data_IF_902027209633
#
_entry.id   IF_902027209633
#
_cell.length_a   1.000
_cell.length_b   1.000
_cell.length_c   1.000
_cell.angle_alpha   90.00
_cell.angle_beta   90.00
_cell.angle_gamma   90.00
#
_symmetry.space_group_name_H-M   'P 1'
#
loop_
_entity.id
_entity.type
_entity.pdbx_description
1 polymer ?
#
# COMPACT_ATOMS: atom_id res chain seq x y z
N UNK A 1 -35.46 -35.91 17.87
CA UNK A 1 -33.85 -35.87 18.17
C UNK A 1 -33.66 -35.67 16.93
N UNK A 2 -33.44 -34.36 16.17
CA UNK A 2 -32.62 -34.24 14.44
C UNK A 2 -31.16 -34.35 15.17
N UNK A 3 -30.01 -35.43 14.78
CA UNK A 3 -29.23 -35.13 14.62
C UNK A 3 -28.84 -34.07 13.11
N UNK A 4 -28.14 -33.03 13.81
CA UNK A 4 -27.98 -32.32 12.24
C UNK A 4 -26.24 -33.24 12.35
N UNK A 5 -26.38 -33.89 10.94
CA UNK A 5 -25.25 -34.28 9.91
C UNK A 5 -24.32 -32.74 10.05
N UNK A 6 -23.59 -32.76 10.71
CA UNK A 6 -22.07 -31.35 10.49
C UNK A 6 -21.28 -32.04 9.88
N UNK A 7 -21.59 -33.28 8.65
CA UNK A 7 -20.41 -33.73 7.44
C UNK A 7 -20.35 -32.56 6.83
N UNK A 8 -19.00 -31.41 6.22
CA UNK A 8 -18.82 -30.36 5.42
C UNK A 8 -19.01 -31.38 4.27
N UNK A 9 -19.53 -30.87 3.41
CA UNK A 9 -20.12 -30.98 1.64
C UNK A 9 -18.45 -31.57 1.59
N UNK A 10 -18.37 -32.14 0.31
CA UNK A 10 -17.03 -32.62 -0.27
C UNK A 10 -16.64 -31.18 -1.16
N UNK A 11 -17.12 -30.54 -1.49
CA UNK A 11 -17.89 -28.77 -2.31
C UNK A 11 -17.25 -28.00 -0.82
N UNK A 12 -17.40 -27.93 0.17
CA UNK A 12 -16.91 -26.90 1.29
C UNK A 12 -15.68 -27.55 1.89
N UNK A 13 -15.34 -28.87 1.64
CA UNK A 13 -13.69 -29.38 1.95
C UNK A 13 -12.63 -28.74 0.84
N UNK A 14 -13.19 -29.15 -0.50
CA UNK A 14 -12.51 -28.45 -1.63
C UNK A 14 -12.64 -26.85 -1.45
N UNK A 15 -13.22 -26.19 -1.29
CA UNK A 15 -13.32 -24.95 -0.70
C UNK A 15 -12.41 -24.05 0.21
N UNK A 16 -12.41 -25.12 1.05
CA UNK A 16 -11.83 -24.65 1.89
C UNK A 16 -10.22 -24.61 1.87
N UNK A 17 -10.25 -25.74 1.20
CA UNK A 17 -8.91 -26.67 0.68
C UNK A 17 -7.97 -25.20 -0.28
N UNK A 18 -9.24 -24.73 -1.06
CA UNK A 18 -8.43 -23.54 -2.14
C UNK A 18 -8.28 -22.74 -1.27
N UNK A 19 -9.10 -21.94 -0.43
CA UNK A 19 -8.72 -20.66 0.41
C UNK A 19 -7.71 -20.66 1.35
N UNK A 20 -7.49 -21.60 1.85
CA UNK A 20 -5.98 -21.99 2.30
C UNK A 20 -4.87 -22.10 1.33
N UNK A 21 -5.07 -22.73 0.28
CA UNK A 21 -3.84 -22.47 -0.30
C UNK A 21 -3.69 -21.29 -1.49
N UNK A 22 -4.98 -20.17 -1.64
CA UNK A 22 -4.42 -18.60 -1.70
C UNK A 22 -3.90 -18.12 -0.98
N UNK A 23 -4.33 -18.49 0.46
CA UNK A 23 -4.28 -17.93 1.84
C UNK A 23 -2.27 -17.85 1.83
N UNK A 24 -1.94 -18.99 1.80
CA UNK A 24 -0.39 -19.55 2.07
C UNK A 24 0.15 -18.95 0.50
N UNK A 25 -0.28 -19.02 -0.87
CA UNK A 25 0.54 -18.21 -1.78
C UNK A 25 0.43 -16.85 -1.34
N UNK A 26 -0.68 -16.38 -1.10
CA UNK A 26 -0.83 -14.59 -0.79
C UNK A 26 0.57 -14.22 0.48
N UNK A 27 0.42 -15.10 1.19
CA UNK A 27 1.39 -14.77 2.55
C UNK A 27 2.97 -15.37 1.88
N UNK A 28 3.28 -16.46 1.25
CA UNK A 28 4.94 -16.57 0.33
C UNK A 28 5.07 -16.14 -1.03
N UNK A 29 3.69 -15.38 -1.86
CA UNK A 29 3.70 -14.81 -3.22
C UNK A 29 4.46 -13.71 -3.61
N UNK A 30 4.74 -12.46 -2.01
CA UNK A 30 6.13 -11.79 -2.76
C UNK A 30 7.06 -11.96 -3.80
N UNK A 31 6.74 -11.70 -4.96
CA UNK A 31 7.51 -12.00 -6.25
C UNK A 31 8.42 -11.02 -5.88
N UNK A 32 9.16 -10.39 -5.53
CA UNK A 32 10.57 -9.83 -4.95
C UNK A 32 11.36 -10.25 -4.08
N UNK A 33 10.41 -11.19 -3.04
CA UNK A 33 11.19 -12.55 -1.98
C UNK A 33 11.71 -13.39 -2.78
N UNK A 34 10.75 -13.90 -3.67
CA UNK A 34 11.17 -15.28 -4.76
C UNK A 34 12.30 -14.95 -5.78
N UNK A 35 12.45 -13.62 -6.24
CA UNK A 35 13.48 -13.44 -7.21
C UNK A 35 14.93 -12.94 -6.13
N UNK A 36 14.64 -12.92 -4.32
CA UNK A 36 15.70 -12.57 -3.88
C UNK A 36 16.43 -14.09 -3.47
N UNK A 37 15.47 -14.46 -3.50
CA UNK A 37 15.69 -16.40 -3.27
C UNK A 37 16.24 -16.95 -4.18
N UNK A 38 15.77 -16.93 -5.75
CA UNK A 38 15.82 -16.87 -7.28
C UNK A 38 17.48 -16.57 -6.98
N UNK A 39 17.61 -15.77 -6.84
CA UNK A 39 19.27 -14.37 -7.25
C UNK A 39 20.55 -15.57 -6.16
N UNK A 40 19.75 -15.79 -4.94
CA UNK A 40 20.89 -16.36 -4.09
C UNK A 40 20.89 -17.91 -4.45
N UNK A 41 19.86 -18.72 -4.83
CA UNK A 41 20.01 -19.95 -5.65
C UNK A 41 20.91 -20.30 -6.90
N UNK A 42 20.69 -18.70 -7.63
CA UNK A 42 21.98 -19.10 -8.97
C UNK A 42 23.72 -18.35 -8.68
N UNK A 43 23.66 -18.30 -7.33
CA UNK A 43 25.08 -18.29 -6.63
C UNK A 43 24.78 -16.12 -6.43
N UNK A 44 24.04 -15.78 -6.94
CA UNK A 44 24.52 -14.11 -6.13
C UNK A 44 24.73 -13.95 -4.53
N UNK A 45 25.62 -13.24 -4.60
CA UNK A 45 26.29 -13.15 -3.28
C UNK A 45 25.27 -12.50 -2.34
N UNK A 46 25.84 -13.34 -1.19
CA UNK A 46 24.82 -13.16 0.00
C UNK A 46 24.85 -11.66 0.84
N UNK A 47 25.93 -10.86 0.58
CA UNK A 47 25.32 -9.50 1.16
C UNK A 47 24.79 -8.62 0.48
N UNK A 48 25.20 -8.85 -0.92
CA UNK A 48 24.43 -7.95 -1.84
C UNK A 48 22.68 -8.45 -1.75
N UNK A 49 22.38 -9.13 -1.86
CA UNK A 49 21.24 -10.10 -1.98
C UNK A 49 20.25 -9.02 -0.36
N UNK A 50 21.26 -9.44 0.94
CA UNK A 50 20.68 -8.92 2.13
C UNK A 50 20.53 -7.30 1.97
N UNK A 51 21.66 -6.69 1.21
CA UNK A 51 21.65 -5.01 1.29
C UNK A 51 20.47 -4.72 0.20
N UNK A 52 19.97 -5.59 -0.36
CA UNK A 52 18.94 -5.10 -1.59
C UNK A 52 17.50 -5.23 -0.83
N UNK A 53 16.97 -6.60 -0.12
CA UNK A 53 16.24 -6.60 0.74
C UNK A 53 15.74 -5.42 1.92
N UNK A 54 16.89 -4.75 2.37
CA UNK A 54 17.24 -4.01 3.67
C UNK A 54 17.02 -2.83 3.20
N UNK A 55 17.22 -2.53 2.07
CA UNK A 55 17.42 -1.21 0.78
C UNK A 55 15.57 -1.34 0.41
N UNK A 56 15.29 -2.49 0.20
CA UNK A 56 13.95 -1.91 -0.49
C UNK A 56 12.86 -1.96 0.80
N UNK A 57 13.27 -2.75 2.13
CA UNK A 57 12.29 -2.33 3.08
C UNK A 57 12.66 -0.99 4.00
N UNK A 58 13.73 -0.49 3.80
CA UNK A 58 13.78 1.26 3.60
C UNK A 58 12.74 1.88 2.86
N UNK A 59 13.28 1.40 1.22
CA UNK A 59 12.15 2.14 0.31
C UNK A 59 10.63 2.07 0.78
N UNK A 60 10.45 0.76 1.25
CA UNK A 60 8.97 0.44 1.36
C UNK A 60 8.42 1.50 2.47
N UNK A 61 9.09 1.47 3.43
CA UNK A 61 8.68 2.42 4.53
C UNK A 61 8.73 4.02 4.33
N UNK A 62 9.74 4.45 3.39
CA UNK A 62 9.80 5.81 3.28
C UNK A 62 7.99 6.13 2.15
N UNK A 63 7.92 5.45 1.61
CA UNK A 63 6.96 5.32 -0.09
C UNK A 63 5.66 4.94 1.12
N UNK A 64 5.37 4.49 2.08
CA UNK A 64 4.43 4.49 3.19
C UNK A 64 3.94 5.75 3.99
N UNK A 65 5.08 6.11 4.41
CA UNK A 65 5.06 7.48 5.11
C UNK A 65 4.87 8.80 4.36
N UNK A 66 5.25 8.62 3.03
CA UNK A 66 4.84 9.74 1.62
C UNK A 66 3.43 9.47 1.50
N UNK A 67 2.98 8.31 1.55
CA UNK A 67 1.27 7.89 0.86
C UNK A 67 0.76 8.19 2.06
N UNK A 68 0.94 8.43 3.54
CA UNK A 68 0.34 8.92 4.78
C UNK A 68 -0.17 10.27 4.82
N UNK A 69 1.67 10.92 4.50
CA UNK A 69 1.44 12.52 4.56
C UNK A 69 0.65 13.19 3.26
N UNK A 70 0.36 12.88 2.07
CA UNK A 70 -0.48 12.83 0.82
C UNK A 70 -1.93 12.48 1.28
N UNK A 71 -2.12 11.13 2.13
CA UNK A 71 -3.86 11.36 2.33
C UNK A 71 -4.43 12.75 3.41
N UNK A 72 -3.24 12.99 4.28
CA UNK A 72 -3.84 14.08 5.28
C UNK A 72 -3.46 15.52 5.04
N UNK A 73 -4.45 16.23 3.72
CA UNK A 73 -3.98 17.84 3.39
C UNK A 73 -3.87 18.68 4.88
N UNK A 74 -2.85 19.07 4.59
CA UNK A 74 -2.53 20.03 6.12
C UNK A 74 -3.18 21.71 5.65
N UNK A 75 -3.50 21.92 4.16
CA UNK A 75 -4.39 23.03 3.65
C UNK A 75 -4.89 23.22 2.69
N UNK A 76 -5.77 23.65 2.11
CA UNK A 76 -6.22 24.37 1.10
C UNK A 76 -6.30 25.87 0.30
N UNK A 77 -6.22 25.98 -0.92
CA UNK A 77 -5.74 26.63 -1.92
C UNK A 77 -6.90 26.86 -2.89
N UNK A 78 -7.21 28.27 -3.27
CA UNK A 78 -7.73 28.17 -4.77
C UNK A 78 -6.90 28.47 -5.69
N UNK A 79 -7.09 27.85 -7.26
CA UNK A 79 -6.20 28.80 -8.14
C UNK A 79 -6.72 29.94 -9.05
N UNK A 80 -6.46 30.29 -9.68
CA UNK A 80 -6.81 31.02 -10.37
C UNK A 80 -6.83 30.94 -11.51
N UNK A 81 -7.23 31.68 -12.94
CA UNK A 81 -7.01 31.37 -14.30
C UNK A 81 -5.84 30.99 -14.97
N UNK A 82 -4.28 31.80 -14.20
CA UNK A 82 -3.19 31.41 -14.51
C UNK A 82 -2.79 30.20 -13.53
N UNK A 83 -3.63 29.82 -12.69
CA UNK A 83 -3.07 28.46 -12.19
C UNK A 83 -2.16 28.72 -11.08
N UNK A 84 -2.34 30.27 -10.26
CA UNK A 84 -1.58 30.54 -9.46
C UNK A 84 -2.28 30.43 -8.05
N UNK A 85 -1.59 30.02 -7.14
CA UNK A 85 -2.35 29.97 -5.56
C UNK A 85 -2.59 31.00 -5.12
N UNK A 86 -3.95 31.08 -4.58
CA UNK A 86 -4.57 32.49 -3.65
C UNK A 86 -5.26 31.42 -2.67
N UNK A 87 -6.02 32.53 -1.58
CA UNK A 87 -6.81 32.04 -0.85
C UNK A 87 -6.30 31.13 0.12
N UNK A 88 -5.44 30.61 0.94
CA UNK A 88 -4.90 29.65 1.63
C UNK A 88 -5.63 29.75 3.24
N UNK A 89 -6.30 28.45 3.27
CA UNK A 89 -7.26 27.77 4.53
C UNK A 89 -6.72 26.88 5.18
N UNK A 90 -7.09 26.35 6.06
CA UNK A 90 -6.59 25.11 6.83
C UNK A 90 -8.22 24.17 6.64
N UNK A 91 -9.14 24.79 6.45
CA UNK A 91 -10.35 23.69 6.03
C UNK A 91 -11.04 24.39 4.91
N UNK A 92 -11.31 22.88 4.04
CA UNK A 92 -12.00 23.30 3.23
C UNK A 92 -13.37 23.73 3.08
N UNK A 93 -13.71 24.78 2.11
CA UNK A 93 -14.91 25.39 1.94
C UNK A 93 -15.75 24.13 0.98
N UNK A 94 -17.03 23.49 1.22
CA UNK A 94 -17.86 22.60 0.28
C UNK A 94 -18.78 23.64 -0.42
N UNK A 95 -18.68 24.66 -0.27
CA UNK A 95 -19.91 26.08 -1.41
C UNK A 95 -18.81 26.83 -2.25
N UNK A 96 -17.81 26.49 -2.64
CA UNK A 96 -17.05 27.01 -4.10
C UNK A 96 -16.67 25.81 -4.53
N UNK A 97 -16.61 26.52 -5.96
CA UNK A 97 -16.00 25.40 -6.89
C UNK A 97 -15.50 24.72 -6.88
N UNK A 98 -15.61 23.21 -6.29
CA UNK A 98 -14.24 22.80 -5.67
C UNK A 98 -13.23 22.34 -7.62
N UNK A 99 -13.89 22.58 -8.06
CA UNK A 99 -12.55 22.64 -10.03
C UNK A 99 -11.77 23.87 -9.49
N UNK A 100 -11.58 24.57 -9.33
CA UNK A 100 -10.55 25.83 -8.48
C UNK A 100 -10.05 25.65 -7.11
N UNK A 101 -10.39 24.88 -6.36
CA UNK A 101 -9.52 24.11 -4.99
C UNK A 101 -9.03 23.01 -5.01
N UNK A 102 -7.58 22.84 -4.55
CA UNK A 102 -6.35 22.24 -4.17
C UNK A 102 -6.37 21.87 -2.96
N UNK A 103 -6.07 20.93 -2.54
CA UNK A 103 -5.46 20.30 -1.40
C UNK A 103 -4.00 20.75 -1.24
N UNK A 104 -3.52 20.98 -0.02
CA UNK A 104 -1.82 21.32 0.11
C UNK A 104 -1.16 20.54 1.20
N UNK A 105 -0.43 19.52 0.95
CA UNK A 105 0.20 18.55 1.70
C UNK A 105 1.47 18.97 2.11
N UNK A 106 1.94 18.66 3.40
CA UNK A 106 3.17 19.28 3.67
C UNK A 106 4.00 17.87 3.30
N UNK A 107 4.97 19.27 2.91
CA UNK A 107 6.47 18.34 2.51
C UNK A 107 7.62 17.53 3.58
N UNK A 108 7.49 16.36 3.67
CA UNK A 108 8.51 15.64 4.33
C UNK A 108 9.80 16.46 4.82
N UNK A 109 9.79 16.03 5.58
CA UNK A 109 11.24 16.87 6.10
C UNK A 109 12.45 15.62 5.76
N UNK A 110 13.76 16.35 5.45
CA UNK A 110 14.82 15.51 4.87
C UNK A 110 15.54 15.45 6.24
N UNK A 111 15.55 14.65 6.93
CA UNK A 111 16.70 14.72 7.93
C UNK A 111 17.83 14.34 7.38
#
# INVERSE_FOLDING_TARGET
MVLFDNSLSWEDEIRLTFIELINYMQEHSNPIEHLIEFAWANGADRFIVNNAKDELKRLRKEVEFYKQSFETPVAWAKTNEHNNLFDLRIQNNPYVDQKIVVPLYRKPKND
#
